data_IF_527907232422
#
_entry.id   IF_527907232422
#
_cell.length_a   1.000
_cell.length_b   1.000
_cell.length_c   1.000
_cell.angle_alpha   90.00
_cell.angle_beta   90.00
_cell.angle_gamma   90.00
#
_symmetry.space_group_name_H-M   'P 1'
#
loop_
_entity.id
_entity.type
_entity.pdbx_description
1 polymer ?
#
# COMPACT_ATOMS: atom_id res chain seq x y z
N UNK A 1 28.04 3.04 3.98
CA UNK A 1 26.98 4.09 3.53
C UNK A 1 25.91 4.39 3.83
N UNK A 2 25.39 5.03 4.36
CA UNK A 2 24.40 5.52 5.10
C UNK A 2 23.38 5.66 4.00
N UNK A 3 22.16 5.55 4.24
CA UNK A 3 20.70 5.96 3.28
C UNK A 3 20.92 7.63 2.50
N UNK A 4 21.35 8.39 3.46
CA UNK A 4 21.76 9.96 3.41
C UNK A 4 23.05 9.84 2.46
N UNK A 5 24.13 9.66 2.87
CA UNK A 5 25.27 9.34 2.08
C UNK A 5 24.87 9.00 0.47
N UNK A 6 23.88 7.91 0.39
CA UNK A 6 24.00 7.20 -1.30
C UNK A 6 22.91 7.91 -1.94
N UNK A 7 21.87 8.80 -1.01
CA UNK A 7 21.31 10.36 -1.79
C UNK A 7 22.30 11.29 -2.01
N UNK A 8 23.34 11.83 -1.40
CA UNK A 8 24.05 13.05 -1.81
C UNK A 8 25.26 11.88 -3.00
N UNK A 9 25.30 11.00 -3.17
CA UNK A 9 26.33 10.39 -4.02
C UNK A 9 25.06 10.51 -5.29
N UNK A 10 24.31 9.45 -5.36
CA UNK A 10 23.26 9.96 -6.61
C UNK A 10 22.93 11.44 -7.05
N UNK A 11 22.90 12.09 -6.16
CA UNK A 11 22.25 14.21 -6.53
C UNK A 11 23.51 14.59 -7.33
N UNK A 12 25.04 13.89 -7.17
CA UNK A 12 25.91 14.41 -7.91
C UNK A 12 26.38 13.71 -9.01
N UNK A 13 26.03 12.61 -8.96
CA UNK A 13 26.86 11.48 -9.87
C UNK A 13 25.89 11.04 -10.73
N UNK A 14 24.65 11.10 -10.12
CA UNK A 14 23.51 10.27 -11.10
C UNK A 14 22.79 10.52 -12.20
N UNK A 15 23.79 11.28 -13.39
CA UNK A 15 23.21 11.21 -14.30
C UNK A 15 22.98 10.76 -15.58
N UNK A 16 23.85 9.55 -15.24
CA UNK A 16 23.45 8.09 -16.57
C UNK A 16 23.06 7.09 -15.84
N UNK A 17 21.82 6.98 -15.32
CA UNK A 17 21.17 5.62 -15.22
C UNK A 17 19.81 5.64 -15.70
N UNK A 18 20.18 5.81 -17.03
CA UNK A 18 19.07 5.29 -18.09
C UNK A 18 19.42 3.59 -18.02
N UNK A 19 19.04 2.83 -17.60
CA UNK A 19 18.65 1.64 -17.63
C UNK A 19 17.46 1.60 -18.82
N UNK A 20 17.75 1.12 -19.94
CA UNK A 20 16.59 0.48 -20.91
C UNK A 20 15.26 1.56 -21.10
N UNK A 21 15.88 2.79 -21.20
CA UNK A 21 14.80 3.78 -21.47
C UNK A 21 14.17 4.29 -20.54
N UNK A 22 14.76 3.75 -19.12
CA UNK A 22 13.79 4.44 -17.98
C UNK A 22 13.76 5.85 -17.74
N UNK A 23 12.77 6.48 -17.43
CA UNK A 23 12.98 8.34 -16.84
C UNK A 23 12.61 8.00 -15.71
N UNK A 24 14.03 8.37 -15.11
CA UNK A 24 13.95 8.52 -13.46
C UNK A 24 13.45 9.70 -13.09
N UNK A 25 12.20 10.16 -12.20
CA UNK A 25 11.81 11.27 -11.64
C UNK A 25 12.98 12.38 -11.28
N UNK A 26 12.95 14.11 -11.97
CA UNK A 26 13.18 14.74 -11.39
C UNK A 26 13.07 15.66 -10.39
N UNK A 27 14.04 16.32 -9.45
CA UNK A 27 13.42 17.55 -8.85
C UNK A 27 12.57 18.36 -9.58
N UNK A 28 11.23 18.39 -8.46
CA UNK A 28 10.19 19.48 -8.97
C UNK A 28 9.48 18.82 -10.22
N UNK A 29 9.64 17.45 -10.54
CA UNK A 29 8.58 16.75 -11.65
C UNK A 29 7.25 15.92 -10.57
N UNK A 30 7.72 15.77 -9.16
CA UNK A 30 6.33 15.11 -8.44
C UNK A 30 6.09 16.46 -6.82
N UNK A 31 4.90 16.36 -7.01
CA UNK A 31 4.30 17.05 -5.95
C UNK A 31 2.86 16.01 -4.67
N UNK A 32 3.24 16.08 -3.62
CA UNK A 32 2.61 15.75 -2.77
C UNK A 32 1.32 16.94 -2.72
N UNK A 33 0.00 16.63 -2.45
CA UNK A 33 -1.13 17.51 -2.59
C UNK A 33 -1.77 17.00 -1.17
N UNK A 34 -1.61 17.37 -0.44
CA UNK A 34 -2.57 17.74 0.69
C UNK A 34 -3.85 18.52 0.70
N UNK A 35 -4.44 17.78 1.48
CA UNK A 35 -6.29 18.63 1.46
C UNK A 35 -6.38 18.80 3.14
N UNK A 36 -6.66 19.38 3.64
CA UNK A 36 -6.12 20.05 4.87
C UNK A 36 -7.72 21.40 5.06
N UNK A 37 -7.97 20.92 6.45
CA UNK A 37 -8.68 22.10 7.09
C UNK A 37 -7.94 23.11 7.91
N UNK A 38 -7.91 23.91 7.81
CA UNK A 38 -7.41 25.10 9.10
C UNK A 38 -8.63 25.33 10.24
N UNK A 39 -7.76 24.99 11.13
CA UNK A 39 -8.55 24.84 12.36
C UNK A 39 -8.66 26.09 13.30
N UNK A 40 -7.14 26.73 13.09
CA UNK A 40 -7.08 27.68 13.65
C UNK A 40 -5.52 28.66 13.37
N UNK A 41 -5.58 30.26 13.55
CA UNK A 41 -4.88 30.96 12.79
C UNK A 41 -4.23 31.63 13.80
N UNK A 42 -2.81 31.95 14.01
CA UNK A 42 -2.35 32.55 15.15
C UNK A 42 -1.20 33.39 14.77
N UNK A 43 -0.86 33.87 13.90
CA UNK A 43 -0.11 35.14 13.53
C UNK A 43 0.47 34.40 12.56
N UNK A 44 1.59 33.86 12.49
CA UNK A 44 2.36 32.72 11.20
C UNK A 44 2.00 31.53 11.67
N UNK A 45 1.09 31.13 12.61
CA UNK A 45 0.74 29.44 13.11
C UNK A 45 -0.39 29.04 12.50
N UNK A 46 -0.37 27.65 11.62
CA UNK A 46 -2.00 27.39 11.39
C UNK A 46 -1.99 26.40 11.84
N UNK A 47 -2.94 25.83 12.56
CA UNK A 47 -3.42 24.39 12.94
C UNK A 47 -4.08 23.51 11.76
N UNK A 48 -3.93 22.71 11.76
CA UNK A 48 -4.65 21.42 10.17
C UNK A 48 -5.58 21.04 11.30
N UNK A 49 -6.64 20.13 10.75
CA UNK A 49 -7.13 19.78 10.92
C UNK A 49 -7.03 17.83 11.44
N UNK A 50 -6.25 17.36 10.26
CA UNK A 50 -5.64 16.23 10.13
C UNK A 50 -3.87 16.39 9.54
N UNK A 51 -2.95 15.71 10.92
CA UNK A 51 -1.24 15.62 10.37
C UNK A 51 -0.95 15.79 8.90
N UNK A 52 0.09 16.15 8.72
CA UNK A 52 0.82 15.56 7.35
C UNK A 52 1.37 14.95 7.42
N UNK A 53 1.60 13.81 6.72
CA UNK A 53 2.49 12.73 6.99
C UNK A 53 4.03 12.60 6.02
N UNK A 54 4.32 13.94 5.55
CA UNK A 54 5.60 14.25 4.78
C UNK A 54 5.81 15.46 5.67
N UNK A 55 7.48 15.08 5.40
CA UNK A 55 8.33 16.02 5.95
C UNK A 55 8.21 17.34 5.12
N UNK A 56 8.39 19.06 5.38
CA UNK A 56 8.16 20.16 5.19
C UNK A 56 9.42 21.18 4.95
N UNK A 57 9.94 20.86 6.23
CA UNK A 57 11.30 21.34 5.73
C UNK A 57 11.88 22.15 5.43
N UNK A 58 12.71 23.59 5.30
CA UNK A 58 12.94 24.38 4.25
C UNK A 58 14.05 24.21 3.83
N UNK A 59 14.61 22.58 4.19
CA UNK A 59 16.15 21.61 3.84
C UNK A 59 15.68 20.86 2.62
N UNK A 60 14.38 20.53 3.27
CA UNK A 60 13.93 19.29 2.07
C UNK A 60 13.00 19.80 0.96
N UNK A 61 13.09 21.07 0.57
CA UNK A 61 12.16 21.78 -0.58
C UNK A 61 10.31 22.66 0.07
N UNK A 62 10.71 22.54 1.42
CA UNK A 62 9.90 23.31 1.66
C UNK A 62 8.04 23.16 1.39
N UNK A 63 6.93 23.66 1.47
CA UNK A 63 5.97 23.97 1.09
C UNK A 63 5.03 25.16 0.42
N UNK A 64 3.90 24.98 -0.45
CA UNK A 64 3.00 26.08 -0.15
C UNK A 64 1.49 25.99 -0.07
N UNK A 65 1.11 26.71 0.27
CA UNK A 65 -0.16 26.63 1.14
C UNK A 65 -1.01 27.48 0.23
N UNK A 66 -2.06 26.81 -0.54
CA UNK A 66 -3.09 27.85 -1.29
C UNK A 66 -4.95 27.65 -0.79
N UNK A 67 -5.51 28.23 -0.27
CA UNK A 67 -7.10 28.18 -0.44
C UNK A 67 -7.17 27.40 -1.93
N UNK A 68 -8.27 26.70 -1.23
CA UNK A 68 -8.80 25.81 -3.07
C UNK A 68 -10.18 25.59 -2.64
N UNK A 69 -11.06 25.49 -3.77
CA UNK A 69 -12.52 25.25 -3.89
C UNK A 69 -13.13 24.07 -4.95
N UNK A 70 -13.68 23.12 -4.66
CA UNK A 70 -13.57 21.72 -5.31
C UNK A 70 -15.30 21.63 -5.49
N UNK A 71 -15.75 22.57 -6.58
CA UNK A 71 -17.29 23.05 -6.87
C UNK A 71 -18.37 21.72 -7.22
N UNK A 72 -17.74 20.71 -7.65
CA UNK A 72 -18.53 19.89 -8.19
C UNK A 72 -17.51 17.86 -7.94
N UNK A 73 -17.47 18.24 -6.83
CA UNK A 73 -16.96 16.91 -5.83
C UNK A 73 -18.25 15.89 -5.59
N UNK A 74 -18.32 15.00 -6.16
CA UNK A 74 -19.63 13.87 -5.62
C UNK A 74 -19.34 13.58 -4.06
N UNK A 75 -20.26 13.65 -3.21
CA UNK A 75 -20.37 12.92 -1.91
C UNK A 75 -21.62 12.29 -1.92
N UNK A 76 -20.83 11.54 -0.25
CA UNK A 76 -22.72 10.62 0.19
C UNK A 76 -22.63 9.47 -0.50
N UNK A 77 -22.05 8.99 -1.21
CA UNK A 77 -22.23 8.27 -2.20
C UNK A 77 -21.53 6.51 -2.04
N UNK A 78 -21.83 5.86 -2.17
CA UNK A 78 -21.06 4.14 -2.74
C UNK A 78 -21.76 3.22 -3.35
N UNK A 79 -21.28 1.62 -2.91
CA UNK A 79 -21.33 0.41 -3.83
C UNK A 79 -21.51 -0.18 -2.75
N UNK A 80 -22.87 -0.95 -2.97
CA UNK A 80 -23.05 -2.04 -1.47
C UNK A 80 -23.82 -3.17 -2.35
N UNK A 81 -23.44 -3.91 -1.27
CA UNK A 81 -24.07 -5.61 -1.18
C UNK A 81 -24.54 -5.97 -2.89
N UNK A 82 -23.36 -6.25 -3.35
CA UNK A 82 -23.32 -6.30 -5.11
C UNK A 82 -21.91 -7.95 -5.23
N UNK A 83 -22.52 -9.23 -6.15
CA UNK A 83 -21.39 -9.72 -6.76
C UNK A 83 -21.07 -9.10 -7.89
N UNK A 84 -20.04 -9.57 -8.99
CA UNK A 84 -19.92 -8.83 -9.77
C UNK A 84 -18.55 -9.98 -10.32
N UNK A 85 -19.11 -10.25 -11.83
CA UNK A 85 -18.30 -11.24 -12.31
C UNK A 85 -17.78 -10.89 -13.87
N UNK A 86 -17.00 -10.90 -14.23
CA UNK A 86 -16.03 -10.02 -15.95
C UNK A 86 -16.15 -12.00 -16.66
N UNK A 87 -16.99 -11.56 -17.91
CA UNK A 87 -16.82 -12.53 -19.38
C UNK A 87 -15.41 -12.43 -20.05
N UNK A 88 -14.59 -13.67 -19.60
CA UNK A 88 -13.72 -13.24 -21.01
C UNK A 88 -13.51 -14.67 -21.80
N UNK A 89 -12.79 -14.37 -22.78
CA UNK A 89 -11.98 -15.64 -22.94
C UNK A 89 -11.06 -16.46 -23.23
N UNK A 90 -11.54 -18.10 -22.47
CA UNK A 90 -11.12 -19.12 -21.89
C UNK A 90 -10.16 -19.52 -22.72
N UNK A 91 -9.83 -19.59 -23.80
CA UNK A 91 -9.22 -19.96 -25.29
C UNK A 91 -7.99 -18.95 -24.92
N UNK A 92 -7.63 -17.99 -24.24
CA UNK A 92 -6.68 -17.20 -24.08
C UNK A 92 -5.43 -17.08 -22.89
N UNK A 93 -4.99 -18.06 -23.04
CA UNK A 93 -3.74 -18.86 -21.94
C UNK A 93 -2.42 -18.44 -21.98
N UNK A 94 -1.92 -18.27 -21.20
CA UNK A 94 -0.14 -18.12 -20.71
C UNK A 94 0.03 -18.90 -19.26
N UNK A 95 1.13 -19.79 -20.06
CA UNK A 95 2.05 -20.00 -18.33
C UNK A 95 2.45 -19.39 -17.52
N UNK A 96 2.49 -19.77 -16.16
CA UNK A 96 3.06 -18.41 -14.91
C UNK A 96 3.64 -19.99 -13.75
N UNK A 97 5.15 -19.42 -13.40
CA UNK A 97 5.79 -19.93 -12.86
C UNK A 97 5.05 -20.08 -11.54
N UNK A 98 5.06 -21.75 -10.86
CA UNK A 98 4.29 -21.79 -9.99
C UNK A 98 2.75 -22.54 -9.95
N UNK A 99 2.32 -21.85 -10.96
CA UNK A 99 0.76 -22.38 -11.18
C UNK A 99 0.08 -22.61 -12.60
N UNK A 100 1.11 -22.86 -13.38
CA UNK A 100 0.84 -23.54 -14.64
C UNK A 100 0.30 -22.66 -15.77
N UNK A 101 -0.29 -23.51 -16.77
CA UNK A 101 -1.52 -22.24 -17.03
C UNK A 101 -2.56 -22.06 -16.50
N UNK A 102 -2.93 -20.77 -16.96
CA UNK A 102 -3.95 -19.35 -16.65
C UNK A 102 -4.81 -18.78 -17.92
N UNK A 103 -5.79 -18.77 -17.59
CA UNK A 103 -6.45 -17.67 -18.12
C UNK A 103 -6.25 -15.47 -18.27
N UNK A 104 -5.87 -15.03 -19.81
CA UNK A 104 -5.09 -13.69 -19.25
C UNK A 104 -5.90 -13.00 -20.50
N UNK A 105 -6.88 -13.52 -20.84
CA UNK A 105 -7.48 -12.36 -22.41
C UNK A 105 -7.58 -10.94 -21.29
N UNK A 106 -7.27 -9.97 -22.06
CA UNK A 106 -6.91 -9.02 -21.62
C UNK A 106 -8.55 -8.02 -21.78
N UNK A 107 -9.28 -8.37 -23.19
CA UNK A 107 -10.07 -8.20 -23.90
C UNK A 107 -11.96 -7.78 -22.77
N UNK A 108 -11.63 -7.80 -21.42
CA UNK A 108 -12.70 -7.59 -20.63
C UNK A 108 -12.63 -6.57 -19.47
N UNK A 109 -13.72 -6.45 -18.97
CA UNK A 109 -13.20 -5.50 -17.86
C UNK A 109 -12.34 -5.65 -16.62
N UNK A 110 -11.51 -4.57 -16.59
CA UNK A 110 -10.22 -5.05 -15.71
C UNK A 110 -10.72 -4.13 -14.34
N UNK A 111 -11.59 -3.31 -14.26
CA UNK A 111 -12.01 -2.34 -12.66
C UNK A 111 -13.48 -2.78 -12.14
N UNK A 112 -14.03 -2.95 -11.33
CA UNK A 112 -15.26 -3.05 -10.90
C UNK A 112 -15.83 -2.02 -10.69
N UNK A 113 -14.99 -1.13 -9.50
CA UNK A 113 -15.47 0.45 -8.70
C UNK A 113 -13.97 0.91 -8.84
N UNK A 114 -14.20 2.23 -9.60
CA UNK A 114 -13.53 3.34 -9.89
C UNK A 114 -13.69 4.79 -9.17
N UNK A 115 -13.63 4.87 -7.91
CA UNK A 115 -13.76 6.12 -7.31
C UNK A 115 -13.31 7.27 -7.63
N UNK A 116 -13.79 8.04 -8.57
CA UNK A 116 -13.15 9.52 -8.82
C UNK A 116 -13.54 10.65 -8.90
N UNK A 117 -12.99 11.57 -7.93
CA UNK A 117 -13.10 12.80 -7.70
C UNK A 117 -14.20 12.50 -6.77
N UNK A 118 -14.60 11.80 -5.51
CA UNK A 118 -15.74 11.66 -4.84
C UNK A 118 -15.50 11.91 -2.99
N UNK A 119 -15.75 12.25 -2.86
CA UNK A 119 -15.30 12.34 -0.85
C UNK A 119 -16.68 12.15 -0.06
N UNK A 120 -16.38 11.73 1.06
CA UNK A 120 -17.54 10.86 1.71
C UNK A 120 -17.76 9.54 0.99
N UNK A 121 -17.25 8.98 0.22
CA UNK A 121 -17.42 8.22 -0.12
C UNK A 121 -17.04 6.24 0.08
N UNK A 122 -17.56 4.88 -0.45
CA UNK A 122 -17.63 3.66 0.09
C UNK A 122 -18.17 2.87 -0.73
N UNK A 123 -17.41 1.50 -0.50
CA UNK A 123 -17.08 0.39 -1.25
C UNK A 123 -17.73 -0.91 -0.06
N UNK A 124 -18.93 -0.90 0.32
CA UNK A 124 -19.34 -2.16 1.51
C UNK A 124 -19.63 -3.37 1.02
N UNK A 125 -19.65 -5.01 1.64
CA UNK A 125 -20.37 -5.99 0.75
C UNK A 125 -20.25 -6.62 -0.51
N UNK A 126 -18.81 -6.22 -0.78
CA UNK A 126 -19.01 -6.59 -2.38
C UNK A 126 -17.81 -7.68 -2.81
N UNK A 127 -18.22 -8.82 -3.31
CA UNK A 127 -17.25 -9.71 -4.53
C UNK A 127 -17.43 -9.77 -5.61
N UNK A 128 -15.78 -9.58 -6.24
CA UNK A 128 -15.85 -10.01 -7.60
C UNK A 128 -15.28 -10.86 -7.46
N UNK A 129 -14.84 -11.03 -8.85
CA UNK A 129 -14.33 -12.84 -9.64
C UNK A 129 -14.46 -12.27 -11.00
N UNK A 130 -13.22 -12.51 -11.52
CA UNK A 130 -12.34 -12.40 -12.99
C UNK A 130 -12.01 -10.57 -13.41
N UNK A 131 -11.70 -10.03 -12.39
CA UNK A 131 -11.69 -8.42 -12.31
C UNK A 131 -10.34 -8.26 -11.87
N UNK A 132 -9.44 -7.29 -12.81
CA UNK A 132 -8.40 -7.09 -12.15
C UNK A 132 -7.96 -6.54 -10.85
N UNK A 133 -8.69 -5.40 -10.39
CA UNK A 133 -9.08 -4.77 -9.86
C UNK A 133 -10.44 -4.67 -9.09
N UNK A 134 -10.54 -4.82 -7.99
CA UNK A 134 -11.95 -4.73 -7.45
C UNK A 134 -12.45 -3.18 -7.23
N UNK A 135 -11.62 -2.73 -6.30
CA UNK A 135 -11.97 -0.78 -6.21
C UNK A 135 -10.16 -0.23 -6.39
N UNK A 136 -10.37 0.63 -7.46
CA UNK A 136 -9.57 1.93 -7.27
C UNK A 136 -9.95 3.59 -6.96
N UNK A 137 -9.49 4.29 -6.35
CA UNK A 137 -9.37 5.88 -6.32
C UNK A 137 -8.54 6.17 -7.22
N UNK A 138 -8.54 7.66 -7.21
CA UNK A 138 -8.18 8.48 -8.05
C UNK A 138 -7.76 9.57 -7.47
N UNK A 139 -6.70 10.35 -7.80
CA UNK A 139 -6.71 11.86 -7.17
C UNK A 139 -8.02 12.64 -6.80
N UNK A 140 -7.86 14.13 -6.33
CA UNK A 140 -9.12 14.20 -5.44
C UNK A 140 -10.18 13.67 -4.87
N UNK A 141 -9.81 12.61 -4.52
CA UNK A 141 -10.84 11.28 -3.43
C UNK A 141 -10.42 11.62 -2.29
N UNK A 142 -11.06 11.64 -1.03
CA UNK A 142 -11.16 11.59 0.02
C UNK A 142 -11.96 11.18 0.78
N UNK A 143 -11.86 10.73 2.52
CA UNK A 143 -12.54 10.41 3.39
C UNK A 143 -13.24 8.55 2.60
N UNK A 144 -12.42 8.06 2.19
CA UNK A 144 -12.89 6.63 1.33
C UNK A 144 -13.25 5.12 2.47
N UNK A 145 -13.94 4.52 2.24
CA UNK A 145 -14.14 3.28 3.31
C UNK A 145 -13.90 2.30 1.92
N UNK A 146 -13.59 1.46 1.79
CA UNK A 146 -14.01 0.45 1.25
C UNK A 146 -13.90 -0.73 2.51
N UNK A 147 -14.70 -1.76 2.63
CA UNK A 147 -15.07 -3.18 3.49
C UNK A 147 -15.88 -3.78 3.07
N UNK A 148 -15.38 -5.15 3.95
CA UNK A 148 -16.20 -6.51 3.54
C UNK A 148 -16.04 -6.52 1.85
N UNK A 149 -14.53 -6.89 1.54
CA UNK A 149 -14.43 -6.66 0.39
C UNK A 149 -13.65 -8.16 -0.03
N UNK A 150 -14.06 -8.88 -0.93
CA UNK A 150 -13.38 -10.01 -1.62
C UNK A 150 -13.18 -10.03 -2.88
N UNK A 151 -11.72 -10.24 -3.63
CA UNK A 151 -11.38 -9.93 -5.14
C UNK A 151 -10.53 -11.52 -5.18
N UNK A 152 -11.29 -12.16 -6.36
CA UNK A 152 -11.27 -13.71 -6.54
C UNK A 152 -10.81 -13.55 -7.86
N UNK A 153 -9.79 -14.93 -8.27
CA UNK A 153 -9.37 -15.39 -9.75
C UNK A 153 -9.22 -14.19 -10.69
N UNK A 154 -8.64 -13.07 -10.80
CA UNK A 154 -8.52 -11.92 -11.59
C UNK A 154 -7.62 -12.57 -13.03
N UNK A 155 -8.69 -12.10 -14.17
CA UNK A 155 -8.09 -12.38 -15.40
C UNK A 155 -7.45 -11.55 -15.90
N UNK A 156 -6.16 -11.83 -16.43
CA UNK A 156 -5.10 -10.66 -17.00
C UNK A 156 -3.45 -11.19 -16.76
N UNK A 157 -2.55 -10.78 -17.83
CA UNK A 157 -1.41 -10.86 -17.66
C UNK A 157 -0.72 -11.08 -16.36
N UNK A 158 0.00 -11.68 -15.76
CA UNK A 158 0.86 -11.74 -14.42
C UNK A 158 1.80 -10.66 -14.43
N UNK A 159 1.53 -9.47 -14.84
CA UNK A 159 2.83 -8.77 -15.13
C UNK A 159 2.55 -6.92 -14.96
N UNK A 160 3.37 -5.86 -15.23
CA UNK A 160 3.03 -4.64 -14.96
C UNK A 160 2.11 -4.19 -14.17
N UNK A 161 1.04 -3.19 -14.50
CA UNK A 161 0.02 -2.75 -13.89
C UNK A 161 -0.85 -3.42 -13.69
N UNK A 162 -1.27 -4.28 -13.42
CA UNK A 162 -2.23 -5.32 -13.83
C UNK A 162 -2.07 -6.34 -12.46
N UNK A 163 -3.46 -6.36 -11.83
CA UNK A 163 -4.08 -7.40 -10.68
C UNK A 163 -3.98 -6.51 -9.48
N UNK A 164 -4.19 -5.59 -9.44
CA UNK A 164 -4.14 -4.30 -8.18
C UNK A 164 -5.43 -4.47 -7.71
N UNK A 165 -5.55 -5.41 -6.38
CA UNK A 165 -7.08 -5.57 -5.66
C UNK A 165 -7.26 -4.44 -5.09
N UNK A 166 -7.24 -3.88 -4.11
CA UNK A 166 -7.36 -2.66 -3.19
C UNK A 166 -6.34 -1.64 -3.79
N UNK A 167 -6.47 -0.70 -4.69
CA UNK A 167 -5.76 0.74 -5.11
C UNK A 167 -5.80 1.59 -5.04
N UNK A 168 -5.34 2.38 -3.55
CA UNK A 168 -5.35 3.78 -3.36
C UNK A 168 -4.48 4.69 -4.37
N UNK A 169 -4.83 4.89 -5.58
CA UNK A 169 -4.58 5.39 -6.48
C UNK A 169 -4.13 7.90 -6.22
N UNK A 170 -3.73 7.87 -5.42
CA UNK A 170 -3.89 9.62 -5.38
C UNK A 170 -4.89 9.84 -4.36
N UNK A 171 -5.62 8.86 -3.87
CA UNK A 171 -6.59 9.22 -2.45
C UNK A 171 -5.84 9.62 -1.37
N UNK A 172 -6.79 10.66 -0.47
CA UNK A 172 -6.27 10.67 1.01
C UNK A 172 -7.44 10.36 1.61
N UNK A 173 -6.89 10.04 3.22
CA UNK A 173 -7.99 9.72 4.41
C UNK A 173 -8.72 8.67 4.01
N UNK A 174 -8.11 7.16 3.48
CA UNK A 174 -9.16 6.23 2.96
C UNK A 174 -7.97 4.77 3.51
N UNK A 175 -9.60 4.23 4.48
CA UNK A 175 -9.64 2.96 4.84
C UNK A 175 -10.08 1.66 4.20
N UNK A 176 -9.31 0.83 3.63
CA UNK A 176 -9.57 -0.46 3.50
C UNK A 176 -9.58 -1.45 4.69
N UNK A 177 -10.82 -2.18 4.84
CA UNK A 177 -10.52 -3.12 6.12
C UNK A 177 -11.03 -4.07 5.60
N UNK A 178 -10.98 -5.53 6.22
CA UNK A 178 -12.02 -6.62 5.92
C UNK A 178 -11.92 -7.15 4.28
N UNK A 179 -10.65 -7.33 3.70
CA UNK A 179 -10.30 -7.21 2.42
C UNK A 179 -9.54 -8.56 2.32
N UNK A 180 -10.41 -9.62 1.42
CA UNK A 180 -9.47 -11.04 0.98
C UNK A 180 -9.45 -10.64 -0.19
N UNK A 181 -8.07 -11.36 -1.21
CA UNK A 181 -7.67 -11.61 -2.07
C UNK A 181 -7.54 -12.78 -2.47
N UNK A 182 -7.35 -13.36 -3.59
CA UNK A 182 -6.53 -14.63 -3.93
C UNK A 182 -6.00 -14.32 -5.74
N UNK A 183 -4.77 -14.88 -5.56
CA UNK A 183 -4.56 -14.51 -7.24
C UNK A 183 -4.11 -13.96 -7.99
N UNK A 184 -3.80 -12.39 -6.89
CA UNK A 184 -3.62 -10.93 -7.30
C UNK A 184 -2.14 -11.04 -7.13
N UNK A 185 -1.15 -9.57 -7.77
CA UNK A 185 0.07 -9.66 -7.56
C UNK A 185 0.22 -8.56 -6.83
N UNK A 186 -0.77 -7.18 -6.83
CA UNK A 186 -0.49 -6.38 -5.29
C UNK A 186 -2.00 -6.00 -4.80
N UNK A 187 -2.02 -6.63 -3.64
CA UNK A 187 -3.23 -6.76 -2.90
C UNK A 187 -3.46 -5.55 -2.74
N UNK A 188 -2.81 -4.95 -1.59
CA UNK A 188 -2.97 -3.27 -0.87
C UNK A 188 -2.35 -2.15 -1.11
N UNK A 189 -2.19 -1.52 -2.32
CA UNK A 189 -1.64 -0.61 -3.42
C UNK A 189 -1.81 0.79 -2.30
N UNK A 190 -0.46 1.15 -2.59
CA UNK A 190 -1.16 2.81 -3.12
C UNK A 190 0.08 3.00 -4.24
N UNK A 191 -1.22 3.46 -5.22
CA UNK A 191 -0.07 4.21 -6.56
C UNK A 191 0.85 5.42 -6.23
N UNK A 192 1.18 5.88 -7.44
CA UNK A 192 2.16 6.81 -7.60
C UNK A 192 2.04 8.67 -6.67
N UNK A 193 2.88 9.17 -5.74
CA UNK A 193 2.41 10.54 -5.24
C UNK A 193 1.05 10.29 -4.23
N UNK A 194 0.99 9.10 -3.46
CA UNK A 194 0.13 9.06 -2.80
C UNK A 194 -0.59 9.96 -1.67
N UNK A 195 -0.70 10.91 -1.12
CA UNK A 195 -1.10 11.44 0.04
C UNK A 195 -1.58 10.68 1.09
N UNK A 196 -1.07 11.01 2.28
CA UNK A 196 -2.05 9.89 3.41
C UNK A 196 -2.36 10.93 4.10
N UNK A 197 -2.98 10.83 5.53
CA UNK A 197 -2.61 9.40 5.72
C UNK A 197 -3.89 8.54 5.27
N UNK A 198 -3.55 7.19 4.65
CA UNK A 198 -4.24 6.26 4.52
C UNK A 198 -3.94 4.89 5.48
N UNK A 199 -4.57 3.99 5.31
CA UNK A 199 -4.89 2.83 6.01
C UNK A 199 -5.48 1.37 5.30
N UNK A 200 -4.99 0.57 5.31
CA UNK A 200 -5.15 -1.15 5.32
C UNK A 200 -5.46 -1.66 6.66
N UNK A 201 -6.60 -2.44 7.13
CA UNK A 201 -6.68 -3.20 8.13
C UNK A 201 -7.08 -4.28 8.40
N UNK A 202 -6.64 -4.90 8.89
CA UNK A 202 -7.25 -6.63 9.01
C UNK A 202 -7.68 -7.41 7.57
N UNK A 203 -6.68 -7.44 6.86
CA UNK A 203 -6.84 -7.58 5.28
C UNK A 203 -5.88 -8.88 5.06
N UNK A 204 -6.53 -10.17 4.35
CA UNK A 204 -5.54 -11.04 3.35
C UNK A 204 -5.70 -11.01 2.17
N UNK A 205 -4.15 -11.67 2.18
CA UNK A 205 -4.16 -12.24 0.63
C UNK A 205 -3.28 -13.43 0.04
N UNK A 206 -3.92 -14.37 -0.50
CA UNK A 206 -3.42 -15.83 -1.00
C UNK A 206 -3.06 -15.93 -2.40
N UNK A 207 -1.87 -16.94 -2.76
CA UNK A 207 -1.46 -17.04 -3.54
C UNK A 207 -1.14 -15.55 -4.94
N UNK A 208 -0.46 -14.78 -3.60
CA UNK A 208 -0.08 -13.69 -3.91
C UNK A 208 1.69 -13.37 -4.70
N UNK A 209 0.98 -12.88 -5.93
CA UNK A 209 2.51 -12.94 -6.98
C UNK A 209 3.28 -11.72 -7.34
N UNK A 210 2.99 -10.78 -5.98
CA UNK A 210 4.22 -10.00 -5.83
C UNK A 210 4.05 -8.84 -4.41
N UNK A 211 4.57 -7.95 -4.42
CA UNK A 211 3.84 -6.95 -2.84
C UNK A 211 3.01 -6.46 -2.87
N UNK A 212 2.48 -6.36 -1.94
CA UNK A 212 1.80 -5.14 -1.64
C UNK A 212 2.52 -4.02 -1.00
N UNK A 213 2.50 -2.67 -1.28
CA UNK A 213 3.53 -1.86 -1.03
C UNK A 213 2.83 -0.23 -1.61
N UNK A 214 3.31 1.05 -1.09
CA UNK A 214 3.69 1.81 -1.82
C UNK A 214 3.98 1.81 -2.99
N UNK A 215 3.43 1.71 -4.17
CA UNK A 215 4.15 1.08 -5.45
C UNK A 215 5.42 1.79 -6.34
N UNK A 216 5.65 3.19 -6.37
CA UNK A 216 6.55 3.61 -6.87
C UNK A 216 6.21 5.70 -6.40
N UNK A 217 7.26 6.29 -6.34
CA UNK A 217 7.05 7.54 -6.08
C UNK A 217 6.75 8.38 -5.29
N UNK A 218 7.48 8.07 -4.17
CA UNK A 218 7.08 9.21 -3.18
C UNK A 218 5.80 8.81 -2.00
N UNK A 219 4.83 8.17 -2.39
CA UNK A 219 3.96 7.89 -1.56
C UNK A 219 4.06 7.91 0.35
N UNK A 220 3.26 8.62 0.81
CA UNK A 220 3.35 9.24 2.85
C UNK A 220 2.43 8.95 3.05
N UNK A 221 2.65 8.38 4.25
CA UNK A 221 2.18 8.09 5.17
C UNK A 221 0.68 7.14 5.25
N UNK A 222 1.04 5.67 5.40
CA UNK A 222 -0.16 4.69 5.24
C UNK A 222 0.20 3.33 6.78
N UNK A 223 -0.68 3.21 7.09
CA UNK A 223 -0.47 1.81 8.08
C UNK A 223 -1.61 0.62 7.58
N UNK A 224 -0.51 -0.48 7.36
CA UNK A 224 -0.76 -1.95 6.79
C UNK A 224 -0.73 -2.47 8.55
N UNK A 225 -2.23 -2.55 8.87
CA UNK A 225 -2.44 -2.96 10.30
C UNK A 225 -3.29 -4.68 10.39
N UNK A 226 -2.38 -5.60 10.72
CA UNK A 226 -2.80 -6.71 10.81
C UNK A 226 -2.99 -7.44 9.15
N UNK A 227 -1.97 -7.14 8.51
CA UNK A 227 -2.35 -7.55 7.02
C UNK A 227 -1.93 -8.54 6.44
N UNK A 228 -1.92 -9.98 6.12
CA UNK A 228 -1.59 -11.23 5.96
C UNK A 228 -1.32 -11.50 4.61
N UNK A 229 -0.48 -11.87 3.79
CA UNK A 229 -0.09 -12.00 2.50
C UNK A 229 0.28 -13.48 2.92
N UNK A 230 0.26 -14.42 1.72
CA UNK A 230 0.93 -16.23 1.61
C UNK A 230 0.80 -15.95 0.06
N UNK A 231 1.60 -16.96 -0.01
CA UNK A 231 2.03 -17.46 -1.62
C UNK A 231 3.52 -17.34 -2.19
N UNK A 232 3.54 -17.43 -3.54
CA UNK A 232 4.82 -17.90 -3.87
C UNK A 232 5.70 -16.60 -3.97
N UNK A 233 5.02 -15.61 -4.23
CA UNK A 233 5.77 -13.96 -4.00
C UNK A 233 5.75 -13.13 -3.27
N UNK A 234 4.79 -13.45 -2.12
CA UNK A 234 3.63 -12.73 -1.31
C UNK A 234 5.00 -11.77 -0.30
N UNK A 235 4.65 -11.04 -0.41
CA UNK A 235 5.59 -10.07 0.79
C UNK A 235 4.63 -8.27 1.05
N UNK A 236 5.12 -7.81 2.19
CA UNK A 236 4.84 -6.25 2.32
C UNK A 236 6.48 -5.26 2.02
N UNK A 237 6.24 -4.28 1.56
CA UNK A 237 7.40 -3.40 1.50
C UNK A 237 7.41 -2.02 1.50
N UNK A 238 8.48 -1.30 1.70
CA UNK A 238 8.20 0.16 1.83
C UNK A 238 9.62 0.78 1.75
N UNK A 239 10.39 0.47 0.36
CA UNK A 239 11.40 0.48 -0.15
C UNK A 239 11.94 0.97 -1.36
N UNK A 240 13.15 1.72 -1.37
CA UNK A 240 13.88 2.38 -2.70
C UNK A 240 13.95 1.06 -3.75
N UNK A 241 13.04 1.64 -5.08
CA UNK A 241 12.78 0.32 -5.96
C UNK A 241 13.54 1.18 -7.14
N UNK A 242 14.74 1.74 -7.22
CA UNK A 242 15.78 2.17 -7.88
C UNK A 242 15.34 2.37 -8.98
N UNK A 243 15.32 2.37 -10.68
CA UNK A 243 14.95 2.81 -11.84
C UNK A 243 14.37 1.12 -12.07
N UNK A 244 13.47 0.86 -11.59
CA UNK A 244 12.46 -0.53 -11.51
C UNK A 244 11.17 0.18 -12.23
N UNK A 245 10.72 -0.41 -13.66
CA UNK A 245 9.35 -0.04 -14.17
C UNK A 245 9.75 1.17 -14.66
N UNK A 246 9.01 2.04 -14.51
CA UNK A 246 8.88 3.59 -14.83
C UNK A 246 9.50 4.89 -14.59
N UNK A 247 10.67 4.33 -13.21
CA UNK A 247 11.62 5.13 -12.99
C UNK A 247 10.33 5.13 -11.35
N UNK A 248 10.64 4.16 -10.29
CA UNK A 248 9.95 4.23 -9.51
C UNK A 248 10.50 4.66 -8.35
N UNK A 249 11.90 4.66 -8.04
CA UNK A 249 12.64 5.35 -6.87
C UNK A 249 12.41 5.24 -5.25
N UNK A 250 12.83 5.97 -4.58
CA UNK A 250 11.86 5.88 -3.43
C UNK A 250 10.43 5.67 -3.45
N UNK A 251 9.61 4.47 -2.99
CA UNK A 251 8.23 4.50 -3.38
C UNK A 251 7.32 5.07 -2.13
N UNK A 252 7.83 4.88 -0.88
CA UNK A 252 7.33 5.16 0.71
C UNK A 252 7.99 5.93 1.38
N UNK A 253 7.27 6.86 1.91
CA UNK A 253 7.66 7.20 3.18
C UNK A 253 6.75 7.59 4.41
N UNK A 254 7.21 7.13 5.65
CA UNK A 254 6.59 7.30 6.69
C UNK A 254 5.52 6.00 6.83
N UNK A 255 5.59 4.82 6.27
CA UNK A 255 4.59 3.51 5.85
C UNK A 255 5.14 2.80 7.59
N UNK A 256 4.25 1.86 7.93
CA UNK A 256 3.78 1.46 9.39
C UNK A 256 2.95 -0.17 8.59
N UNK A 257 4.31 -0.78 8.76
CA UNK A 257 3.09 -1.90 9.15
C UNK A 257 3.15 -2.55 10.34
N UNK A 258 2.11 -2.77 11.03
CA UNK A 258 1.93 -3.13 12.41
C UNK A 258 1.01 -5.13 12.64
N UNK A 259 1.78 -5.62 13.20
CA UNK A 259 1.42 -6.85 13.23
C UNK A 259 1.09 -7.48 11.78
N UNK A 260 1.54 -7.17 11.19
CA UNK A 260 1.77 -8.26 9.54
C UNK A 260 2.45 -9.30 9.69
N UNK A 261 1.89 -10.03 8.73
CA UNK A 261 2.63 -11.51 8.13
C UNK A 261 2.91 -11.65 6.74
N UNK A 262 3.94 -11.88 6.17
CA UNK A 262 4.23 -12.18 4.84
C UNK A 262 5.82 -12.76 4.79
N UNK A 263 5.77 -13.57 3.95
CA UNK A 263 7.09 -14.69 3.17
C UNK A 263 8.38 -13.27 3.85
N UNK A 264 8.26 -11.96 3.28
CA UNK A 264 8.96 -11.06 3.10
C UNK A 264 8.12 -9.44 3.85
N UNK A 265 8.66 -9.28 5.02
CA UNK A 265 8.29 -7.69 5.04
C UNK A 265 9.34 -7.19 5.23
N UNK A 266 9.58 -6.25 3.93
CA UNK A 266 11.33 -5.35 3.81
C UNK A 266 10.63 -3.63 3.91
N UNK A 267 11.46 -3.22 4.93
CA UNK A 267 11.52 -1.79 5.34
C UNK A 267 12.52 -1.17 5.45
N UNK A 268 12.85 -0.05 4.22
CA UNK A 268 13.98 0.91 4.48
C UNK A 268 13.80 2.18 4.61
N UNK A 269 14.78 2.78 5.60
CA UNK A 269 14.41 4.00 5.86
C UNK A 269 14.95 5.26 4.41
N UNK A 270 14.16 6.23 3.88
CA UNK A 270 14.47 7.22 3.14
C UNK A 270 15.39 7.51 4.14
N UNK A 271 16.02 9.02 2.81
CA UNK A 271 16.66 10.38 3.43
C UNK A 271 16.25 10.97 4.55
N UNK A 272 14.58 11.61 4.37
CA UNK A 272 14.16 12.12 5.00
C UNK A 272 12.93 11.34 6.06
N UNK A 273 12.53 10.60 5.81
CA UNK A 273 11.55 10.04 6.55
C UNK A 273 12.46 8.41 7.05
N UNK A 274 11.31 7.63 8.19
CA UNK A 274 11.04 6.81 8.24
C UNK A 274 10.18 5.63 8.08
N UNK A 275 10.49 4.34 7.52
CA UNK A 275 9.49 3.23 7.96
C UNK A 275 9.39 2.23 8.69
N UNK A 276 8.94 1.40 9.12
CA UNK A 276 8.43 0.85 10.34
C UNK A 276 8.06 -0.79 9.95
N UNK A 277 8.17 -1.47 10.51
CA UNK A 277 7.67 -3.04 10.48
C UNK A 277 7.83 -3.16 12.40
N UNK A 278 6.88 -3.42 13.31
CA UNK A 278 6.62 -3.12 14.28
C UNK A 278 5.24 -4.49 14.49
N UNK A 279 6.24 -5.44 15.32
CA UNK A 279 5.35 -7.05 14.94
C UNK A 279 5.20 -7.61 13.93
N UNK A 280 5.17 -9.07 14.18
CA UNK A 280 4.76 -10.06 13.28
C UNK A 280 4.11 -11.02 13.84
N UNK A 281 2.97 -11.61 12.97
CA UNK A 281 2.26 -12.85 13.11
C UNK A 281 2.47 -14.04 12.95
N UNK A 282 4.04 -15.00 13.40
CA UNK A 282 4.51 -15.45 13.25
C UNK A 282 4.15 -16.63 12.73
N UNK A 283 2.82 -16.82 12.96
CA UNK A 283 2.03 -18.25 12.74
C UNK A 283 1.23 -18.08 11.69
N UNK A 284 1.51 -16.73 10.95
CA UNK A 284 0.60 -16.43 9.83
C UNK A 284 1.48 -17.04 8.59
N UNK A 285 2.86 -16.61 8.83
CA UNK A 285 3.43 -16.50 7.96
C UNK A 285 3.58 -17.88 6.89
N UNK A 286 3.74 -17.82 5.89
CA UNK A 286 3.70 -19.02 4.71
C UNK A 286 5.68 -19.19 4.98
N UNK A 287 5.71 -20.33 5.18
CA UNK A 287 7.32 -20.99 5.13
C UNK A 287 7.35 -21.95 4.24
N UNK A 288 6.40 -22.05 3.48
CA UNK A 288 7.22 -22.62 2.24
C UNK A 288 8.11 -23.08 1.83
N UNK A 289 8.68 -23.92 0.70
CA UNK A 289 9.89 -23.81 0.11
C UNK A 289 10.41 -22.46 -0.65
N UNK A 290 8.76 -22.63 -1.45
CA UNK A 290 8.66 -21.23 -2.66
C UNK A 290 8.27 -20.26 -2.03
N UNK A 291 7.53 -19.82 -1.18
CA UNK A 291 7.65 -18.44 -0.71
C UNK A 291 8.58 -17.92 -0.17
N UNK A 292 9.66 -18.86 0.74
CA UNK A 292 11.03 -18.49 1.24
C UNK A 292 11.97 -18.33 -0.20
N UNK A 293 11.80 -19.14 -1.34
CA UNK A 293 12.44 -18.79 -2.06
C UNK A 293 12.17 -17.58 -3.02
N UNK A 294 11.08 -17.04 -2.58
CA UNK A 294 10.54 -16.16 -3.67
C UNK A 294 10.72 -14.54 -2.71
N UNK A 295 10.88 -14.70 -1.39
CA UNK A 295 11.41 -13.71 -0.30
C UNK A 295 12.70 -13.52 -0.53
N UNK A 296 13.76 -14.10 -0.75
CA UNK A 296 14.86 -14.26 -0.68
C UNK A 296 15.37 -13.67 -2.25
N UNK A 297 14.42 -14.06 -3.40
CA UNK A 297 14.85 -13.20 -4.68
C UNK A 297 13.97 -11.74 -4.64
N UNK A 298 13.15 -11.92 -4.32
CA UNK A 298 12.18 -10.61 -4.34
C UNK A 298 13.08 -8.99 -3.10
N UNK A 299 13.63 -9.69 -2.10
CA UNK A 299 15.17 -9.27 -1.43
C UNK A 299 16.00 -9.01 -2.37
N UNK A 300 17.03 -9.96 -2.83
CA UNK A 300 17.84 -9.31 -3.98
C UNK A 300 17.48 -8.77 -5.20
N UNK A 301 16.36 -8.66 -5.70
CA UNK A 301 15.96 -7.97 -6.77
C UNK A 301 16.14 -6.39 -6.41
N UNK A 302 15.70 -6.28 -5.28
CA UNK A 302 14.94 -4.68 -4.27
C UNK A 302 16.82 -3.84 -3.86
N UNK A 303 17.95 -5.09 -3.57
CA UNK A 303 19.09 -4.68 -3.08
C UNK A 303 19.93 -4.27 -4.10
N UNK A 304 19.33 -5.13 -5.59
CA UNK A 304 20.45 -4.75 -7.11
C UNK A 304 19.80 -3.57 -7.23
N UNK A 305 18.63 -2.88 -7.35
CA UNK A 305 18.10 -1.93 -8.18
C UNK A 305 18.21 -1.23 -7.24
N UNK A 306 18.01 -0.94 -5.91
CA UNK A 306 18.25 0.04 -4.55
C UNK A 306 19.71 0.76 -5.24
N UNK A 307 20.62 -0.26 -5.09
CA UNK A 307 22.27 -0.22 -4.48
C UNK A 307 22.70 0.25 -3.46
N UNK A 308 21.50 -0.50 -2.67
CA UNK A 308 21.86 -0.45 -1.34
C UNK A 308 22.52 -1.57 -0.50
N UNK A 309 23.54 -1.51 0.11
CA UNK A 309 24.08 -2.65 0.52
C UNK A 309 23.51 -2.96 1.67
N UNK A 310 22.97 -4.42 1.81
CA UNK A 310 22.04 -5.38 2.33
C UNK A 310 21.85 -6.42 2.39
N UNK A 311 22.29 -7.41 3.69
CA UNK A 311 22.08 -8.71 3.77
C UNK A 311 20.66 -8.87 3.96
N UNK A 312 20.42 -10.20 3.19
CA UNK A 312 18.78 -11.06 3.38
C UNK A 312 19.54 -12.22 4.72
N UNK A 313 18.54 -11.56 5.80
CA UNK A 313 18.44 -12.57 7.55
C UNK A 313 18.03 -13.35 7.28
N UNK A 314 17.21 -14.33 6.30
CA UNK A 314 16.50 -15.46 6.31
C UNK A 314 15.25 -15.66 7.30
N UNK A 315 14.78 -14.26 7.90
CA UNK A 315 14.18 -14.00 8.23
C UNK A 315 12.54 -13.19 7.56
N UNK A 316 11.34 -13.01 8.10
CA UNK A 316 10.67 -11.66 7.30
C UNK A 316 10.82 -10.69 7.17
N UNK A 317 11.00 -10.05 8.48
CA UNK A 317 11.55 -8.53 8.59
C UNK A 317 12.61 -8.31 7.85
N UNK A 318 13.38 -7.89 7.22
CA UNK A 318 14.44 -7.44 6.73
C UNK A 318 14.07 -5.48 6.21
N UNK A 319 15.22 -4.94 6.28
CA UNK A 319 16.03 -3.92 5.42
C UNK A 319 16.69 -3.11 6.69
N UNK A 320 16.68 -1.51 6.69
CA UNK A 320 17.03 -0.65 7.08
C UNK A 320 16.31 0.62 7.81
N UNK A 321 15.23 0.12 7.56
CA UNK A 321 14.04 0.51 8.17
C UNK A 321 13.97 0.38 9.89
N UNK A 322 13.19 1.21 10.48
CA UNK A 322 12.77 0.95 12.18
C UNK A 322 11.89 -1.25 11.89
N UNK A 323 12.76 -1.55 12.93
CA UNK A 323 12.13 -2.80 13.13
C UNK A 323 12.05 -2.86 14.54
N UNK A 324 10.94 -3.67 15.02
CA UNK A 324 10.71 -4.09 16.47
C UNK A 324 10.03 -5.20 16.30
N UNK A 325 10.40 -5.90 17.27
CA UNK A 325 9.51 -7.19 17.78
C UNK A 325 9.53 -8.14 16.29
N UNK A 326 10.48 -8.76 16.04
CA UNK A 326 10.65 -9.66 14.71
C UNK A 326 9.89 -10.58 14.39
N UNK A 327 9.29 -11.59 15.86
CA UNK A 327 9.00 -12.92 15.79
C UNK A 327 8.01 -12.75 16.24
N UNK A 328 7.44 -11.93 17.16
CA UNK A 328 6.04 -12.40 17.63
C UNK A 328 4.89 -10.86 17.94
N UNK A 329 3.82 -11.02 18.09
CA UNK A 329 2.99 -9.55 17.96
C UNK A 329 3.85 -8.97 19.12
N UNK A 330 2.72 -7.58 19.02
CA UNK A 330 2.78 -6.40 20.27
C UNK A 330 1.82 -5.99 20.36
N UNK A 331 1.41 -5.39 21.48
CA UNK A 331 -0.13 -4.96 21.80
C UNK A 331 0.11 -2.79 21.70
N UNK A 332 -0.72 -2.61 21.13
CA UNK A 332 -2.07 -2.90 20.72
C UNK A 332 -2.19 -4.43 19.76
N UNK A 333 -2.94 -5.41 19.77
CA UNK A 333 -2.98 -6.22 18.86
C UNK A 333 -3.84 -5.60 17.35
N UNK A 334 -4.10 -4.68 17.04
CA UNK A 334 -4.51 -3.69 16.25
C UNK A 334 -4.37 -1.87 16.47
N UNK A 335 -3.79 -1.22 15.93
CA UNK A 335 -3.10 0.17 16.41
C UNK A 335 -4.94 1.10 16.02
N UNK A 336 -5.05 0.38 14.81
CA UNK A 336 -5.93 1.23 14.27
C UNK A 336 -7.31 1.54 15.02
N UNK A 337 -7.72 -0.05 15.23
CA UNK A 337 -8.93 -0.20 16.34
C UNK A 337 -9.11 0.16 18.01
N UNK A 338 -7.54 0.31 18.29
CA UNK A 338 -7.67 0.51 19.59
C UNK A 338 -7.21 2.37 19.34
N UNK A 339 -7.03 3.08 18.50
CA UNK A 339 -7.13 3.98 18.58
C UNK A 339 -8.51 4.86 18.57
N UNK A 340 -9.17 3.85 17.42
CA UNK A 340 -10.52 4.60 17.17
C UNK A 340 -11.22 3.91 18.51
N UNK A 341 -11.09 3.08 19.28
CA UNK A 341 -11.60 3.13 20.33
C UNK A 341 -11.26 4.14 21.70
N UNK A 342 -10.58 4.40 21.32
CA UNK A 342 -9.46 5.49 22.47
C UNK A 342 -10.41 6.76 22.07
N UNK A 343 -10.47 7.10 21.01
CA UNK A 343 -10.90 8.47 20.39
C UNK A 343 -12.49 8.71 20.59
N UNK A 344 -12.89 7.50 19.76
CA UNK A 344 -14.45 7.27 19.55
C UNK A 344 -15.37 6.63 20.70
N UNK A 345 -14.89 5.71 22.00
CA UNK A 345 -15.38 5.04 22.24
C UNK A 345 -15.39 3.54 22.11
N UNK A 346 -15.95 2.87 22.53
CA UNK A 346 -16.79 1.04 22.18
C UNK A 346 -17.49 1.12 21.13
N UNK A 347 -18.45 2.17 21.06
CA UNK A 347 -19.64 2.22 20.24
C UNK A 347 -19.17 2.32 18.78
N UNK A 348 -18.31 3.19 18.45
CA UNK A 348 -17.54 3.21 17.14
C UNK A 348 -17.08 2.03 16.89
N UNK A 349 -16.66 1.20 17.46
CA UNK A 349 -15.80 -0.32 17.21
C UNK A 349 -16.78 -1.15 16.44
N UNK A 350 -17.84 -1.25 17.30
CA UNK A 350 -19.27 -1.78 16.91
C UNK A 350 -19.93 -1.58 15.28
N UNK A 351 -19.60 -0.16 14.93
CA UNK A 351 -19.83 -0.07 13.62
C UNK A 351 -19.03 -0.31 12.37
N UNK A 352 -17.72 -0.54 13.17
CA UNK A 352 -16.97 -1.19 12.14
C UNK A 352 -16.05 -2.28 11.86
N UNK A 353 -16.79 -3.41 12.94
CA UNK A 353 -16.40 -4.53 13.48
C UNK A 353 -17.45 -5.38 13.50
N UNK A 354 -17.08 -6.83 13.18
CA UNK A 354 -18.25 -7.82 13.22
C UNK A 354 -17.96 -8.60 15.01
N UNK A 355 -18.69 -9.47 15.29
CA UNK A 355 -18.61 -10.28 16.48
C UNK A 355 -16.98 -11.15 16.69
N UNK A 356 -16.76 -11.68 15.71
CA UNK A 356 -15.50 -12.27 15.71
C UNK A 356 -14.32 -11.53 15.58
N UNK A 357 -14.21 -10.65 15.05
CA UNK A 357 -13.35 -9.20 15.05
C UNK A 357 -13.39 -8.62 16.21
N UNK A 358 -14.37 -8.10 16.25
CA UNK A 358 -14.19 -7.98 17.99
C UNK A 358 -13.34 -9.03 19.40
N UNK A 359 -13.95 -9.65 18.92
CA UNK A 359 -13.43 -10.56 20.11
C UNK A 359 -11.95 -11.08 19.63
N UNK A 360 -11.42 -11.38 18.25
CA UNK A 360 -10.12 -11.07 18.09
C UNK A 360 -9.12 -10.34 18.75
N UNK A 361 -9.57 -8.98 18.58
CA UNK A 361 -9.23 -8.10 19.11
C UNK A 361 -8.97 -7.53 20.82
N UNK A 362 -10.52 -7.48 21.37
CA UNK A 362 -10.49 -7.08 22.61
C UNK A 362 -10.58 -8.05 23.69
N UNK A 363 -10.88 -9.71 23.13
CA UNK A 363 -11.70 -10.39 24.09
C UNK A 363 -10.21 -11.70 24.22
N UNK A 364 -9.42 -11.59 23.52
CA UNK A 364 -8.10 -12.25 23.40
C UNK A 364 -7.22 -12.65 24.80
#
# INVERSE_FOLDING_TARGET
ETTWEAFERFRREGKDTDMNGTIQWKPGSKDLTFERKIVSVKKDEITLDIPLTNALQKEFGGGTIYKYRYDKRFTQCGVENLYGMCIYDESVKKSYRGIGEYCCDENHANTFVALRTVENAWVRNVSVEHFDCCVTTTSATKYITGQDLSAINPISQITGGRRYAYHINGGQMCLFQRCYSSHHRHEFVLGATTPGPNAFVDGYGEMTFASSEPHHRWSAGCLWDNIVLKGPSASLMAANRGSMGSGHGWAGAQMVFWNCAAPLILVMQPPTAQNFAIGLQATEVDNSKEARSGAKSTFNSIVNTSMIDMKYKDQPINGTGWTEQTAGTVVPSSLYYYQLRDRLGKSALKKVMDEPQYNKYFNR
#
